data_IF_535287470851
#
_entry.id   IF_535287470851
#
_cell.length_a   1.000
_cell.length_b   1.000
_cell.length_c   1.000
_cell.angle_alpha   90.00
_cell.angle_beta   90.00
_cell.angle_gamma   90.00
#
_symmetry.space_group_name_H-M   'P 1'
#
loop_
_entity.id
_entity.type
_entity.pdbx_description
1 polymer ?
#
# COMPACT_ATOMS: atom_id res chain seq x y z
N UNK A 1 -9.15 4.91 -5.13
CA UNK A 1 -10.26 5.75 -4.86
C UNK A 1 -9.89 7.14 -4.29
N UNK A 2 -10.47 8.23 -5.27
CA UNK A 2 -10.15 9.73 -4.56
C UNK A 2 -11.35 10.31 -3.79
N UNK A 3 -10.70 10.63 -2.54
CA UNK A 3 -11.70 11.65 -1.81
C UNK A 3 -11.43 12.70 -1.78
N UNK A 4 -12.60 13.56 -2.73
CA UNK A 4 -12.00 14.73 -3.38
C UNK A 4 -12.37 15.78 -1.76
N UNK A 5 -12.90 15.17 -0.50
CA UNK A 5 -12.95 16.38 0.58
C UNK A 5 -11.59 16.19 1.89
N UNK A 6 -10.47 15.28 1.20
CA UNK A 6 -9.37 14.92 1.73
C UNK A 6 -8.52 15.56 1.08
N UNK A 7 -7.64 16.62 1.66
CA UNK A 7 -6.25 17.42 1.33
C UNK A 7 -6.71 18.06 0.11
N UNK A 8 -6.14 17.96 -0.98
CA UNK A 8 -6.78 19.04 -2.10
C UNK A 8 -7.53 18.41 -3.02
N UNK A 9 -8.04 17.25 -2.91
CA UNK A 9 -8.79 16.52 -3.55
C UNK A 9 -8.14 15.90 -4.56
N UNK A 10 -6.75 16.09 -4.63
CA UNK A 10 -6.00 15.13 -6.03
C UNK A 10 -4.79 14.51 -4.73
N UNK A 11 -4.72 13.30 -5.45
CA UNK A 11 -3.48 12.71 -5.00
C UNK A 11 -2.81 12.05 -5.52
N UNK A 12 -0.96 11.69 -5.71
CA UNK A 12 -0.16 11.23 -6.16
C UNK A 12 -0.63 9.90 -6.42
N UNK A 13 -0.25 9.21 -7.61
CA UNK A 13 -0.32 7.97 -7.92
C UNK A 13 1.29 7.40 -7.87
N UNK A 14 0.96 5.76 -7.54
CA UNK A 14 2.73 5.51 -7.44
C UNK A 14 2.42 4.25 -7.32
N UNK A 15 1.91 3.46 -8.25
CA UNK A 15 1.35 2.29 -8.85
C UNK A 15 2.28 1.03 -8.13
N UNK A 16 3.53 1.06 -7.96
CA UNK A 16 4.63 0.26 -7.59
C UNK A 16 4.51 0.25 -6.07
N UNK A 17 3.70 0.60 -5.33
CA UNK A 17 4.38 1.32 -3.62
C UNK A 17 3.11 1.34 -3.18
N UNK A 18 1.96 1.19 -4.03
CA UNK A 18 0.70 1.22 -3.04
C UNK A 18 -0.70 0.52 -3.62
N UNK A 19 -1.51 -0.50 -3.20
CA UNK A 19 -2.43 -1.60 -3.77
C UNK A 19 -3.63 -0.44 -4.74
N UNK A 20 -4.24 0.79 -4.10
CA UNK A 20 -5.14 0.56 -4.62
C UNK A 20 -4.51 1.69 -6.23
N UNK A 21 -3.64 2.58 -5.89
CA UNK A 21 -2.40 2.98 -7.24
C UNK A 21 -2.42 1.90 -8.46
N UNK A 22 -1.93 0.86 -7.65
CA UNK A 22 -1.74 -0.36 -8.54
C UNK A 22 -2.87 -0.86 -9.46
N UNK A 23 -3.93 -1.09 -8.58
CA UNK A 23 -5.38 -1.38 -9.09
C UNK A 23 -5.94 -0.14 -10.26
N UNK A 24 -5.89 1.28 -9.68
CA UNK A 24 -5.72 2.01 -10.73
C UNK A 24 -5.28 2.21 -11.80
N UNK A 25 -3.74 2.04 -11.91
CA UNK A 25 -3.29 2.02 -12.88
C UNK A 25 -3.33 1.09 -13.90
N UNK A 26 -3.85 -0.30 -13.30
CA UNK A 26 -3.85 -1.81 -14.32
C UNK A 26 -5.08 -1.42 -14.88
N UNK A 27 -6.07 -0.41 -14.30
CA UNK A 27 -7.20 0.12 -14.99
C UNK A 27 -7.32 0.84 -16.12
N UNK A 28 -6.17 1.64 -15.76
CA UNK A 28 -6.06 3.16 -16.82
C UNK A 28 -4.66 2.70 -18.16
N UNK A 29 -4.18 1.54 -18.44
CA UNK A 29 -3.21 1.11 -18.48
C UNK A 29 -2.12 1.98 -18.54
N UNK A 30 -1.65 2.57 -17.23
CA UNK A 30 -0.19 3.28 -16.64
C UNK A 30 0.93 2.33 -16.16
N UNK A 31 1.71 2.88 -16.77
CA UNK A 31 3.44 1.78 -16.03
C UNK A 31 3.49 1.80 -14.56
N UNK A 32 3.78 0.64 -14.44
CA UNK A 32 4.14 0.30 -12.69
C UNK A 32 5.90 0.16 -13.00
N UNK A 33 6.40 1.30 -11.86
CA UNK A 33 7.59 1.42 -11.75
C UNK A 33 7.94 1.22 -10.20
N UNK A 34 9.14 0.25 -9.98
CA UNK A 34 9.09 0.17 -8.43
C UNK A 34 10.32 0.83 -8.42
N UNK A 35 10.62 1.66 -7.52
CA UNK A 35 11.48 2.68 -6.97
C UNK A 35 12.54 2.11 -6.01
N UNK A 36 11.94 0.54 -5.77
CA UNK A 36 12.88 -0.08 -3.81
C UNK A 36 13.18 -1.52 -3.83
N UNK A 37 14.70 -1.43 -3.77
CA UNK A 37 15.45 -2.54 -3.68
C UNK A 37 14.45 -3.27 -2.50
N UNK A 38 15.03 -5.03 -2.41
CA UNK A 38 14.47 -5.59 -1.53
C UNK A 38 14.46 -5.57 0.02
N UNK A 39 15.94 -4.32 0.49
CA UNK A 39 16.26 -4.52 0.95
C UNK A 39 15.96 -3.10 1.47
N UNK A 40 15.27 -2.04 1.22
CA UNK A 40 14.50 -1.08 1.39
C UNK A 40 15.11 0.00 1.00
N UNK A 41 16.08 0.12 0.48
CA UNK A 41 17.22 0.96 -0.18
C UNK A 41 16.20 1.46 -1.64
N UNK A 42 17.22 2.41 -2.03
CA UNK A 42 16.11 3.25 -3.63
C UNK A 42 17.29 2.61 -4.44
N UNK A 43 16.40 1.86 -5.91
CA UNK A 43 17.00 2.09 -6.73
C UNK A 43 17.46 2.97 -8.41
N UNK A 44 18.27 2.83 -8.79
CA UNK A 44 18.07 3.49 -10.24
C UNK A 44 16.73 4.23 -10.96
N UNK A 45 16.17 3.51 -10.64
CA UNK A 45 14.39 4.31 -10.71
C UNK A 45 14.01 5.93 -10.39
N UNK A 46 14.77 5.74 -8.62
CA UNK A 46 15.01 6.86 -8.16
C UNK A 46 15.62 8.12 -8.43
N UNK A 47 16.09 7.84 -9.26
CA UNK A 47 17.67 9.01 -9.73
C UNK A 47 18.43 9.20 -8.67
N UNK A 48 18.51 10.58 -8.57
CA UNK A 48 19.37 11.44 -7.50
C UNK A 48 18.95 10.36 -6.01
N UNK A 49 18.14 9.83 -5.28
CA UNK A 49 17.97 9.16 -4.25
C UNK A 49 18.54 7.36 -4.88
N UNK A 50 19.38 7.30 -5.92
CA UNK A 50 19.31 5.63 -5.84
C UNK A 50 20.64 5.66 -4.76
N UNK A 51 20.74 4.20 -4.08
CA UNK A 51 21.40 4.15 -2.78
C UNK A 51 21.37 4.37 -1.42
N UNK A 52 20.06 5.39 -1.42
CA UNK A 52 19.75 6.03 0.16
C UNK A 52 18.70 4.93 0.16
N UNK A 53 18.72 4.66 2.12
CA UNK A 53 17.29 4.25 2.73
C UNK A 53 16.25 4.72 2.44
N UNK A 54 15.11 4.37 2.63
CA UNK A 54 13.96 5.06 1.78
C UNK A 54 13.73 6.23 2.87
N UNK A 55 13.76 6.18 4.34
CA UNK A 55 14.09 6.79 5.23
C UNK A 55 14.85 8.25 5.34
N UNK A 56 15.67 8.20 4.75
CA UNK A 56 17.03 9.20 4.51
C UNK A 56 16.37 10.03 3.35
N UNK A 57 16.16 9.06 1.90
CA UNK A 57 15.37 9.78 0.97
C UNK A 57 14.36 10.34 1.17
N UNK A 58 13.59 9.92 2.19
CA UNK A 58 12.48 10.75 2.21
C UNK A 58 12.75 12.47 3.14
N UNK A 59 14.04 11.92 3.81
CA UNK A 59 14.36 13.50 4.48
C UNK A 59 14.79 14.69 3.63
N UNK A 60 15.85 13.75 2.95
CA UNK A 60 16.49 14.65 1.96
C UNK A 60 15.18 15.12 0.14
N UNK A 61 14.25 14.40 0.40
CA UNK A 61 13.38 14.64 -0.52
C UNK A 61 13.17 16.10 0.13
N UNK A 62 12.17 15.87 0.97
CA UNK A 62 11.43 17.24 1.86
C UNK A 62 12.43 17.93 2.31
N UNK A 63 13.40 18.05 2.40
CA UNK A 63 14.39 19.51 2.66
C UNK A 63 14.70 19.58 1.10
N UNK A 64 14.73 19.75 0.48
CA UNK A 64 15.03 19.85 -1.43
C UNK A 64 13.44 20.88 -1.64
N UNK A 65 12.23 19.73 -0.75
CA UNK A 65 11.40 20.14 -1.80
C UNK A 65 10.68 21.98 -1.02
N UNK A 66 11.25 21.86 0.33
CA UNK A 66 11.29 23.24 1.02
C UNK A 66 12.22 24.28 0.56
N UNK A 67 13.23 23.90 0.35
CA UNK A 67 14.54 24.86 -0.42
C UNK A 67 14.26 25.70 -1.90
N UNK A 68 13.62 24.67 -2.66
CA UNK A 68 12.75 24.67 -4.28
C UNK A 68 11.68 25.84 -3.83
N UNK A 69 11.27 25.57 -2.41
CA UNK A 69 10.05 26.35 -2.80
C UNK A 69 8.76 25.88 -3.18
N UNK A 70 9.00 24.57 -3.35
CA UNK A 70 7.69 23.44 -4.02
C UNK A 70 6.79 22.48 -2.77
N UNK A 71 7.36 22.99 -1.51
CA UNK A 71 6.48 22.43 -0.48
C UNK A 71 5.33 23.56 -0.07
N UNK A 72 4.29 23.05 -0.26
CA UNK A 72 3.00 23.99 0.00
C UNK A 72 2.97 24.35 1.47
N UNK A 73 2.63 23.04 2.05
CA UNK A 73 2.52 22.57 3.62
C UNK A 73 3.11 21.42 3.95
N UNK A 74 3.15 21.62 5.40
CA UNK A 74 3.20 20.46 6.49
C UNK A 74 2.42 20.28 7.09
N UNK A 75 1.97 19.28 7.85
CA UNK A 75 0.96 19.33 9.04
C UNK A 75 0.97 17.60 9.71
N UNK A 76 0.96 18.06 10.94
CA UNK A 76 0.92 16.45 11.67
C UNK A 76 -0.04 15.73 11.36
N UNK A 77 0.07 14.37 11.05
CA UNK A 77 -1.12 13.82 10.45
C UNK A 77 -0.67 12.40 10.81
N UNK A 78 -1.82 11.74 11.38
CA UNK A 78 -1.86 10.74 12.14
C UNK A 78 -2.24 9.01 10.90
N UNK A 79 -1.01 8.27 10.86
CA UNK A 79 -1.41 7.42 9.73
C UNK A 79 -1.25 6.21 10.15
N UNK A 80 -2.26 5.02 10.01
CA UNK A 80 -2.42 3.37 9.82
C UNK A 80 -1.10 3.21 9.31
N UNK A 81 0.37 3.24 10.17
CA UNK A 81 1.34 2.33 9.26
C UNK A 81 1.37 0.94 9.37
N UNK A 82 1.09 -0.08 8.83
CA UNK A 82 1.22 -1.39 8.63
C UNK A 82 2.50 -2.22 9.02
N UNK A 83 2.71 -2.95 9.87
CA UNK A 83 3.69 -4.06 10.47
C UNK A 83 3.58 -4.94 10.37
N UNK A 84 4.65 -5.70 10.43
CA UNK A 84 5.17 -7.12 10.70
C UNK A 84 4.64 -7.51 11.82
N UNK A 85 3.88 -8.93 11.67
CA UNK A 85 3.28 -9.20 12.86
C UNK A 85 4.09 -9.68 13.55
N UNK A 86 5.27 -10.05 13.18
CA UNK A 86 6.30 -11.08 13.96
C UNK A 86 7.50 -10.16 13.96
N UNK A 87 8.14 -9.31 13.29
CA UNK A 87 9.15 -8.09 13.90
C UNK A 87 8.89 -6.93 14.19
N UNK A 88 7.73 -6.48 13.47
CA UNK A 88 7.41 -5.21 14.25
C UNK A 88 7.63 -3.83 13.16
N UNK A 89 8.92 -4.64 12.17
CA UNK A 89 9.09 -3.77 11.04
C UNK A 89 7.96 -3.17 10.10
N UNK A 90 7.99 -2.08 9.40
CA UNK A 90 7.23 -1.43 8.48
C UNK A 90 7.39 -2.14 6.94
N UNK A 91 6.15 -2.49 7.13
CA UNK A 91 5.88 -3.19 5.61
C UNK A 91 5.41 -2.27 4.31
N UNK A 92 6.68 -2.68 3.02
CA UNK A 92 6.89 -1.98 2.14
C UNK A 92 6.12 -2.74 1.32
N UNK A 93 4.88 -1.72 0.83
CA UNK A 93 4.47 -2.61 -0.63
C UNK A 93 5.41 -3.08 -1.74
N UNK A 94 5.28 -3.72 -2.27
CA UNK A 94 6.14 -3.82 -3.56
C UNK A 94 5.15 -4.91 -4.35
N UNK A 95 5.52 -4.94 -5.36
CA UNK A 95 4.57 -5.70 -6.80
C UNK A 95 5.84 -6.68 -7.20
N UNK A 96 5.40 -7.79 -6.92
CA UNK A 96 6.63 -8.93 -6.97
C UNK A 96 5.20 -10.49 -7.74
N UNK A 97 6.12 -11.06 -8.62
CA UNK A 97 5.27 -12.08 -8.69
C UNK A 97 5.36 -13.26 -7.89
N UNK A 98 3.96 -13.73 -7.52
CA UNK A 98 3.29 -14.39 -6.36
C UNK A 98 2.52 -15.37 -6.82
N UNK A 99 2.14 -16.07 -6.03
CA UNK A 99 1.05 -17.78 -5.88
C UNK A 99 -0.07 -17.13 -5.60
N UNK A 100 -1.31 -16.99 -5.82
CA UNK A 100 -2.55 -16.73 -5.89
C UNK A 100 -3.10 -17.69 -5.87
N UNK A 101 -4.21 -18.11 -5.03
CA UNK A 101 -5.28 -18.99 -4.87
C UNK A 101 -6.90 -17.89 -5.06
N UNK A 102 -7.82 -18.46 -6.20
CA UNK A 102 -9.07 -18.02 -6.31
C UNK A 102 -9.81 -18.36 -5.27
N UNK A 103 -9.91 -16.79 -4.32
CA UNK A 103 -10.60 -17.76 -2.79
C UNK A 103 -11.72 -17.99 -2.74
N UNK A 104 -12.59 -16.63 -4.35
CA UNK A 104 -14.21 -17.01 -4.83
C UNK A 104 -14.89 -18.17 -4.27
N UNK A 105 -14.50 -18.79 -4.93
CA UNK A 105 -15.12 -20.79 -5.40
C UNK A 105 -14.71 -21.14 -3.99
N UNK A 106 -14.08 -20.99 -3.15
CA UNK A 106 -13.58 -21.47 -1.56
C UNK A 106 -14.65 -20.79 -0.62
N UNK A 107 -14.54 -19.54 -1.06
CA UNK A 107 -15.53 -18.96 0.37
C UNK A 107 -16.83 -19.23 0.37
N UNK A 108 -17.27 -19.20 -1.27
CA UNK A 108 -18.64 -19.83 -1.05
C UNK A 108 -19.17 -20.38 -0.75
N UNK A 109 -18.38 -21.73 -0.60
CA UNK A 109 -18.91 -23.27 -0.18
C UNK A 109 -18.43 -23.15 1.80
N UNK A 110 -17.67 -22.47 2.10
CA UNK A 110 -17.87 -22.26 3.44
C UNK A 110 -18.46 -21.45 3.82
N UNK A 111 -19.29 -20.07 3.36
CA UNK A 111 -20.30 -19.44 3.63
C UNK A 111 -21.47 -20.22 3.83
N UNK A 112 -22.06 -21.03 2.74
CA UNK A 112 -23.13 -22.20 2.65
C UNK A 112 -23.27 -22.60 3.67
N UNK A 113 -21.77 -23.58 4.20
CA UNK A 113 -21.81 -24.26 5.17
C UNK A 113 -22.58 -24.30 6.64
N UNK A 114 -22.18 -22.22 6.91
CA UNK A 114 -22.56 -21.48 8.01
C UNK A 114 -23.98 -21.48 7.42
N UNK A 115 -24.34 -20.91 6.61
CA UNK A 115 -25.53 -20.63 6.45
C UNK A 115 -26.83 -21.61 6.37
N UNK A 116 -26.24 -22.76 6.25
CA UNK A 116 -27.08 -24.58 6.31
C UNK A 116 -27.32 -24.82 7.32
N UNK A 117 -26.47 -24.60 8.48
CA UNK A 117 -26.01 -24.75 9.86
C UNK A 117 -25.27 -26.07 9.83
N UNK A 118 -24.68 -26.53 8.55
CA UNK A 118 -23.92 -27.83 8.31
C UNK A 118 -22.40 -27.19 9.43
N UNK A 119 -22.24 -26.21 9.81
CA UNK A 119 -21.01 -25.49 10.59
C UNK A 119 -21.59 -24.82 11.77
N UNK A 120 -21.48 -25.01 12.83
CA UNK A 120 -21.72 -24.18 14.04
C UNK A 120 -20.52 -23.57 14.40
N UNK A 121 -20.73 -21.89 14.45
CA UNK A 121 -19.51 -21.16 14.64
C UNK A 121 -19.85 -20.65 16.24
N UNK A 122 -19.21 -21.05 17.60
CA UNK A 122 -19.39 -20.15 19.14
C UNK A 122 -18.85 -19.18 19.41
N UNK A 123 -18.94 -18.46 20.03
CA UNK A 123 -20.44 -17.62 19.96
C UNK A 123 -21.05 -17.29 18.54
N UNK A 124 -22.26 -17.48 18.83
CA UNK A 124 -22.91 -17.03 17.23
C UNK A 124 -22.97 -15.86 16.80
N UNK A 125 -22.63 -14.66 17.62
CA UNK A 125 -22.39 -13.70 16.96
C UNK A 125 -21.17 -13.60 16.42
N UNK A 126 -20.39 -14.43 15.83
CA UNK A 126 -19.47 -14.57 15.14
C UNK A 126 -19.68 -15.32 13.70
N UNK A 127 -20.98 -15.71 13.54
CA UNK A 127 -21.57 -15.99 11.95
C UNK A 127 -21.73 -14.99 10.95
N UNK A 128 -21.95 -14.12 11.64
CA UNK A 128 -22.16 -12.72 11.00
C UNK A 128 -20.42 -11.66 10.18
#
# INVERSE_FOLDING_TARGET
>A
HVDIEFGTGVLKISPGHDHNDYLLARKLGLPILNVMNKDGTLNEVAGLYSGLDRFEARKKLWAELEETGLAVKKEPHTLRVPRSQRGGEVIEPLVSKQWFVSMEPLAEKALQAVEKGELTIIPERFEK
#
